data_IF_516033741566
#
_entry.id   IF_516033741566
#
_cell.length_a   1.000
_cell.length_b   1.000
_cell.length_c   1.000
_cell.angle_alpha   90.00
_cell.angle_beta   90.00
_cell.angle_gamma   90.00
#
_symmetry.space_group_name_H-M   'P 1'
#
loop_
_entity.id
_entity.type
_entity.pdbx_description
1 polymer ?
#
# COMPACT_ATOMS: atom_id res chain seq x y z
N UNK A 1 -11.55 15.14 -15.10
CA UNK A 1 -11.90 16.25 -14.51
C UNK A 1 -10.34 17.65 -14.54
N UNK A 2 -10.18 18.38 -14.26
CA UNK A 2 -9.20 19.49 -14.25
C UNK A 2 -7.91 19.21 -13.08
N UNK A 3 -6.63 19.29 -13.20
CA UNK A 3 -5.92 18.60 -11.88
C UNK A 3 -6.45 19.68 -10.78
N UNK A 4 -6.19 21.00 -10.84
CA UNK A 4 -7.05 21.25 -9.42
C UNK A 4 -7.69 20.87 -8.58
N UNK A 5 -8.92 20.56 -9.70
CA UNK A 5 -10.03 20.07 -8.91
C UNK A 5 -9.83 18.65 -8.73
N UNK A 6 -9.27 17.40 -9.22
CA UNK A 6 -8.82 16.43 -8.85
C UNK A 6 -7.98 16.23 -7.69
N UNK A 7 -7.17 17.26 -7.25
CA UNK A 7 -6.29 17.49 -6.19
C UNK A 7 -6.88 17.33 -4.80
N UNK A 8 -7.93 18.55 -4.90
CA UNK A 8 -8.53 19.15 -3.95
C UNK A 8 -9.96 17.92 -3.19
N UNK A 9 -10.56 17.00 -4.45
CA UNK A 9 -11.42 16.27 -3.99
C UNK A 9 -11.15 14.79 -3.79
N UNK A 10 -9.58 14.51 -4.02
CA UNK A 10 -9.28 12.85 -3.53
C UNK A 10 -9.84 13.05 -2.00
N UNK A 11 -9.66 12.22 -2.02
CA UNK A 11 -10.21 11.31 -0.06
C UNK A 11 -9.46 9.56 0.41
N UNK A 12 -9.36 9.83 1.40
CA UNK A 12 -8.79 8.65 1.54
C UNK A 12 -10.24 7.74 2.12
N UNK A 13 -10.24 6.68 1.04
CA UNK A 13 -11.72 6.03 1.37
C UNK A 13 -11.12 4.59 2.42
N UNK A 14 -11.89 4.41 3.28
CA UNK A 14 -11.97 3.36 3.90
C UNK A 14 -12.56 2.29 4.13
N UNK A 15 -13.89 2.46 3.45
CA UNK A 15 -15.08 1.61 3.29
C UNK A 15 -15.36 1.41 1.53
N UNK A 16 -15.30 0.09 1.01
CA UNK A 16 -14.92 -0.27 -0.02
C UNK A 16 -16.10 -0.89 -0.58
N UNK A 17 -16.90 -0.93 -1.14
CA UNK A 17 -17.80 -2.23 -2.44
C UNK A 17 -17.07 -3.24 -2.87
N UNK A 18 -17.82 -4.76 -2.27
CA UNK A 18 -17.37 -5.64 -2.92
C UNK A 18 -17.71 -5.34 -4.10
N UNK A 19 -16.75 -5.35 -5.20
CA UNK A 19 -16.85 -5.10 -6.46
C UNK A 19 -15.07 -4.69 -7.20
N UNK A 20 -14.92 -5.95 -7.88
CA UNK A 20 -14.44 -5.90 -8.67
C UNK A 20 -13.66 -4.62 -9.72
N UNK A 21 -12.59 -4.33 -9.71
CA UNK A 21 -11.95 -3.21 -10.78
C UNK A 21 -11.38 -3.70 -11.84
N UNK A 22 -11.63 -3.60 -13.12
CA UNK A 22 -11.07 -4.17 -14.38
C UNK A 22 -9.74 -4.24 -14.54
N UNK A 23 -8.93 -5.07 -15.37
CA UNK A 23 -7.65 -4.69 -15.58
C UNK A 23 -7.64 -3.56 -16.35
N UNK A 24 -8.37 -3.21 -17.14
CA UNK A 24 -8.29 -1.46 -17.90
C UNK A 24 -7.96 -0.21 -16.80
N UNK A 25 -8.77 -0.54 -15.81
CA UNK A 25 -8.76 0.33 -14.90
C UNK A 25 -7.48 0.90 -13.62
N UNK A 26 -6.86 -0.49 -13.56
CA UNK A 26 -5.99 -0.89 -12.73
C UNK A 26 -4.33 -0.80 -13.79
N UNK A 27 -4.50 -1.24 -15.17
CA UNK A 27 -3.72 -0.50 -16.25
C UNK A 27 -3.36 1.07 -16.30
N UNK A 28 -4.22 1.90 -16.17
CA UNK A 28 -4.27 3.11 -16.23
C UNK A 28 -3.24 3.40 -14.76
N UNK A 29 -3.84 2.93 -13.92
CA UNK A 29 -3.34 3.17 -12.28
C UNK A 29 -2.24 3.35 -12.50
N UNK A 30 -1.74 1.72 -12.42
CA UNK A 30 -0.19 1.62 -12.67
C UNK A 30 0.41 2.62 -13.82
N UNK A 31 -0.28 2.85 -14.96
CA UNK A 31 0.70 3.38 -15.80
C UNK A 31 1.08 4.77 -14.72
N UNK A 32 0.27 5.25 -14.37
CA UNK A 32 0.47 7.32 -13.88
C UNK A 32 1.48 6.96 -12.98
N UNK A 33 1.25 5.61 -12.06
CA UNK A 33 2.72 5.69 -10.99
C UNK A 33 3.91 5.20 -11.88
N UNK A 34 4.18 4.43 -12.98
CA UNK A 34 5.65 4.48 -13.62
C UNK A 34 5.80 6.14 -14.06
N UNK A 35 5.28 6.92 -14.17
CA UNK A 35 5.37 8.57 -14.71
C UNK A 35 5.74 9.48 -12.97
N UNK A 36 5.85 8.80 -12.23
CA UNK A 36 6.28 9.79 -10.96
C UNK A 36 7.76 9.94 -11.06
N UNK A 37 7.79 11.75 -10.46
CA UNK A 37 9.78 11.57 -10.78
C UNK A 37 10.28 10.34 -9.77
N UNK A 38 11.59 10.53 -10.04
CA UNK A 38 12.65 9.45 -9.20
C UNK A 38 14.00 10.52 -9.14
N UNK A 39 14.25 10.22 -7.83
CA UNK A 39 15.77 10.11 -7.59
C UNK A 39 16.83 9.83 -8.58
N UNK A 40 17.53 11.05 -9.41
CA UNK A 40 18.14 10.61 -10.55
C UNK A 40 17.77 9.76 -11.58
N UNK A 41 16.39 9.74 -11.82
CA UNK A 41 15.57 9.52 -12.48
C UNK A 41 15.98 7.60 -12.74
N UNK A 42 15.90 6.91 -11.48
CA UNK A 42 16.29 5.62 -11.19
C UNK A 42 15.28 4.78 -11.67
N UNK A 43 14.18 5.14 -11.61
CA UNK A 43 12.83 4.40 -11.96
C UNK A 43 13.16 2.75 -11.39
N UNK A 44 13.38 2.75 -9.98
CA UNK A 44 13.46 1.55 -9.75
C UNK A 44 11.92 0.93 -8.74
N UNK A 45 11.32 1.69 -8.75
CA UNK A 45 9.46 1.42 -7.95
C UNK A 45 9.30 0.24 -8.81
N UNK A 46 8.89 -0.81 -7.69
CA UNK A 46 8.15 -2.16 -8.25
C UNK A 46 7.11 -2.35 -7.38
N UNK A 47 6.06 -2.30 -8.47
CA UNK A 47 4.29 -2.49 -8.45
C UNK A 47 4.17 -3.87 -8.21
N UNK A 48 3.39 -4.30 -7.15
CA UNK A 48 2.95 -5.38 -6.62
C UNK A 48 1.31 -5.14 -6.71
N UNK A 49 0.90 -5.86 -7.69
CA UNK A 49 -1.15 -5.80 -7.41
C UNK A 49 -1.46 -6.84 -7.41
N UNK A 50 -2.21 -6.87 -6.35
CA UNK A 50 -3.57 -7.95 -5.80
C UNK A 50 -4.74 -7.65 -5.97
N UNK A 51 -5.55 -8.74 -6.65
CA UNK A 51 -7.23 -8.84 -6.94
C UNK A 51 -7.44 -9.95 -6.47
N UNK A 52 -6.79 -10.76 -5.81
CA UNK A 52 -7.29 -12.11 -5.32
C UNK A 52 -7.56 -12.09 -3.47
N UNK A 53 -9.04 -12.21 -3.52
CA UNK A 53 -9.58 -12.16 -2.05
C UNK A 53 -8.33 -13.48 -0.99
N UNK A 54 -8.11 -14.27 -1.51
CA UNK A 54 -7.39 -14.95 -0.64
C UNK A 54 -6.31 -14.54 -0.18
N UNK A 55 -5.95 -14.29 -1.47
CA UNK A 55 -3.73 -13.42 -1.40
C UNK A 55 -3.89 -12.50 -0.05
N UNK A 56 -5.17 -11.88 -0.48
CA UNK A 56 -5.33 -10.22 0.63
C UNK A 56 -5.63 -11.16 1.83
N UNK A 57 -6.85 -11.45 2.50
CA UNK A 57 -6.74 -12.48 3.23
C UNK A 57 -5.80 -12.83 4.02
N UNK A 58 -4.85 -13.51 3.32
CA UNK A 58 -3.65 -14.22 3.98
C UNK A 58 -2.76 -13.24 4.64
N UNK A 59 -2.37 -12.07 3.46
CA UNK A 59 -1.62 -11.24 3.61
C UNK A 59 -2.05 -10.78 5.15
N UNK A 60 -3.25 -10.10 5.15
CA UNK A 60 -4.17 -9.41 6.70
C UNK A 60 -3.58 -10.25 7.74
N UNK A 61 -3.67 -11.75 7.59
CA UNK A 61 -3.50 -12.33 9.08
C UNK A 61 -2.04 -12.12 9.47
N UNK A 62 -1.53 -12.41 8.24
CA UNK A 62 0.21 -12.28 8.30
C UNK A 62 0.42 -10.89 9.00
N UNK A 63 -0.14 -9.62 8.64
CA UNK A 63 0.26 -8.36 9.03
C UNK A 63 -0.29 -8.22 10.59
N UNK A 64 -1.43 -8.82 10.86
CA UNK A 64 -2.25 -9.38 11.75
C UNK A 64 -1.27 -9.55 13.31
N UNK A 65 -0.86 -10.83 12.81
CA UNK A 65 -0.17 -11.62 13.58
C UNK A 65 1.21 -10.88 13.74
N UNK A 66 2.24 -10.70 13.14
CA UNK A 66 3.08 -9.39 13.31
C UNK A 66 3.16 -8.28 14.06
N UNK A 67 1.62 -7.62 13.87
CA UNK A 67 1.68 -6.10 15.14
C UNK A 67 1.37 -6.71 16.33
N UNK A 68 0.61 -8.02 16.05
CA UNK A 68 -0.18 -8.08 17.68
C UNK A 68 1.20 -8.72 18.68
N UNK A 69 2.51 -8.88 18.04
CA UNK A 69 3.38 -9.75 19.08
C UNK A 69 4.34 -8.19 19.14
N UNK A 70 4.31 -7.09 18.73
CA UNK A 70 5.05 -6.18 18.75
C UNK A 70 4.23 -5.57 20.30
N UNK A 71 5.22 -4.94 21.18
CA UNK A 71 5.11 -3.79 22.06
C UNK A 71 5.12 -2.39 21.86
N UNK A 72 4.00 -1.68 22.67
CA UNK A 72 4.11 -0.27 22.59
C UNK A 72 5.07 0.33 23.37
N UNK A 73 5.81 0.91 22.59
CA UNK A 73 6.48 1.82 23.69
C UNK A 73 6.07 3.76 23.80
N UNK A 74 6.21 4.13 24.71
CA UNK A 74 6.17 5.40 24.95
C UNK A 74 6.27 6.55 23.53
N UNK A 75 6.88 6.23 22.98
CA UNK A 75 7.18 7.63 21.95
C UNK A 75 6.66 7.11 20.67
N UNK A 76 5.87 5.55 20.33
CA UNK A 76 5.38 4.70 19.30
C UNK A 76 4.80 5.68 18.89
N UNK A 77 4.87 5.75 16.86
CA UNK A 77 3.11 6.76 16.23
C UNK A 77 1.97 6.29 16.52
N UNK A 78 1.04 6.73 16.78
CA UNK A 78 -0.28 7.12 17.55
C UNK A 78 -0.87 5.80 16.30
N UNK A 79 -0.38 5.73 15.08
CA UNK A 79 -1.22 5.11 14.33
C UNK A 79 -0.83 3.37 14.68
N UNK A 80 0.47 2.95 14.65
CA UNK A 80 1.39 1.94 14.68
C UNK A 80 0.73 1.42 16.20
N UNK A 81 0.58 2.25 17.21
CA UNK A 81 -0.45 1.58 18.71
C UNK A 81 -1.40 1.20 18.34
N UNK A 82 -2.37 2.30 17.51
CA UNK A 82 -3.09 1.65 17.27
C UNK A 82 -3.67 -0.05 16.55
N UNK A 83 -2.83 -0.14 15.63
CA UNK A 83 -2.46 -1.17 14.69
C UNK A 83 -2.07 -2.13 15.73
N UNK A 84 -1.35 -2.43 16.79
CA UNK A 84 -1.03 -3.02 17.41
C UNK A 84 -1.92 -3.56 18.35
N UNK A 85 -2.62 -2.47 18.73
CA UNK A 85 -4.02 -2.68 19.90
C UNK A 85 -5.14 -3.61 19.41
N UNK A 86 -5.60 -3.21 17.57
CA UNK A 86 -6.70 -3.72 17.16
C UNK A 86 -5.90 -5.16 16.72
N UNK A 87 -4.57 -5.58 16.68
CA UNK A 87 -3.79 -6.67 16.11
C UNK A 87 -4.31 -7.39 17.47
N UNK A 88 -3.58 -7.28 18.78
CA UNK A 88 -3.91 -7.98 19.91
C UNK A 88 -5.46 -8.35 20.23
N UNK A 89 -6.20 -7.83 19.96
CA UNK A 89 -7.96 -8.29 19.67
C UNK A 89 -8.00 -9.07 18.38
N UNK A 90 -7.37 -9.33 17.08
CA UNK A 90 -7.72 -9.73 16.12
C UNK A 90 -8.83 -9.28 15.56
N UNK A 91 -8.65 -7.63 15.28
CA UNK A 91 -10.26 -7.08 14.28
C UNK A 91 -8.82 -5.98 13.59
N UNK A 92 -7.59 -6.43 13.39
CA UNK A 92 -7.30 -5.56 12.75
C UNK A 92 -7.17 -6.19 11.10
N UNK A 93 -7.72 -5.51 10.14
CA UNK A 93 -7.96 -5.37 8.65
C UNK A 93 -6.99 -4.17 8.09
N UNK A 94 -5.72 -4.29 8.33
CA UNK A 94 -5.16 -3.33 7.23
C UNK A 94 -5.36 -2.41 5.80
N UNK A 95 -5.96 -3.30 4.82
CA UNK A 95 -6.52 -2.69 4.02
C UNK A 95 -7.51 -2.47 4.19
N UNK A 96 -9.03 -2.15 5.19
CA UNK A 96 -10.00 -1.97 4.94
C UNK A 96 -11.39 -2.62 4.16
N UNK A 97 -10.68 -3.94 3.96
CA UNK A 97 -11.59 -4.65 3.07
C UNK A 97 -11.49 -4.17 1.44
N UNK A 98 -10.66 -3.27 1.14
CA UNK A 98 -10.21 -3.44 -0.40
C UNK A 98 -10.47 -4.56 -1.42
N UNK A 99 -10.84 -4.17 -2.83
CA UNK A 99 -11.21 -5.48 -3.42
C UNK A 99 -9.28 -5.75 -4.19
N UNK A 100 -8.74 -4.47 -4.01
CA UNK A 100 -7.27 -4.53 -4.30
C UNK A 100 -6.64 -3.81 -3.46
N UNK A 101 -4.88 -4.50 -3.09
CA UNK A 101 -3.99 -3.86 -2.93
C UNK A 101 -2.81 -3.66 -3.95
N UNK A 102 -2.34 -2.67 -3.94
CA UNK A 102 -1.06 -1.91 -4.70
C UNK A 102 -0.31 -1.89 -3.67
N UNK A 103 1.00 -2.65 -3.38
CA UNK A 103 1.81 -2.49 -3.14
C UNK A 103 3.46 -2.13 -3.89
N UNK A 104 3.76 -0.39 -2.94
CA UNK A 104 5.18 0.10 -3.94
C UNK A 104 6.14 -0.40 -3.13
N UNK A 105 7.40 -0.85 -3.47
CA UNK A 105 8.58 -1.26 -3.29
C UNK A 105 9.79 -0.97 -4.14
N UNK A 106 10.67 -0.45 -3.47
CA UNK A 106 11.86 0.11 -3.90
C UNK A 106 13.15 -0.46 -3.35
N UNK A 107 14.59 -0.61 -3.82
CA UNK A 107 15.68 -0.74 -3.18
C UNK A 107 15.58 -0.46 -1.81
N UNK A 108 16.39 -1.81 -1.11
CA UNK A 108 16.74 -1.20 0.37
C UNK A 108 18.09 -0.54 0.24
N UNK A 109 18.07 0.62 1.52
CA UNK A 109 19.28 1.55 1.27
C UNK A 109 19.67 2.57 0.32
N UNK A 110 18.47 2.65 -0.86
CA UNK A 110 18.26 3.71 -2.06
C UNK A 110 17.93 4.93 -0.85
N UNK A 111 18.53 6.14 -0.70
CA UNK A 111 18.01 7.14 0.01
C UNK A 111 16.69 7.84 -0.50
N UNK A 112 16.43 7.74 -1.76
CA UNK A 112 15.32 7.92 -1.46
C UNK A 112 13.60 7.20 -1.65
N UNK A 113 14.26 6.16 -1.54
CA UNK A 113 13.12 4.80 -2.15
C UNK A 113 11.42 5.04 -1.60
N UNK A 114 11.59 5.52 -0.08
CA UNK A 114 10.26 5.73 0.06
C UNK A 114 9.25 6.90 -0.40
N UNK A 115 10.49 8.10 -0.33
CA UNK A 115 9.76 9.13 -1.39
C UNK A 115 9.26 9.02 -2.79
N UNK A 116 10.01 8.30 -3.63
CA UNK A 116 9.84 7.72 -4.72
C UNK A 116 8.60 6.89 -4.59
N UNK A 117 8.78 5.98 -3.79
CA UNK A 117 7.41 5.08 -3.69
C UNK A 117 6.22 6.10 -3.42
N UNK A 118 5.96 7.09 -2.63
CA UNK A 118 5.03 7.90 -1.99
C UNK A 118 4.56 8.79 -3.55
N UNK A 119 5.17 9.43 -3.60
CA UNK A 119 5.17 10.37 -5.42
C UNK A 119 4.55 9.04 -6.32
N UNK A 120 5.08 7.81 -6.36
CA UNK A 120 4.02 6.79 -7.48
C UNK A 120 2.91 6.28 -7.43
N UNK A 121 2.58 6.61 -5.63
CA UNK A 121 1.24 5.76 -4.84
C UNK A 121 0.38 7.36 -5.20
N UNK A 122 1.05 8.23 -4.70
CA UNK A 122 0.06 9.68 -5.14
C UNK A 122 -0.47 9.81 -6.70
N UNK A 123 0.37 9.79 -7.58
CA UNK A 123 -0.25 10.05 -9.04
C UNK A 123 -1.40 8.62 -9.37
N UNK A 124 -1.24 7.16 -8.79
CA UNK A 124 -1.90 6.86 -8.84
C UNK A 124 -3.20 7.04 -8.02
N UNK A 125 -3.02 7.55 -6.99
CA UNK A 125 -4.58 7.65 -6.33
C UNK A 125 -5.16 8.76 -6.80
N UNK A 126 -4.38 9.98 -7.74
CA UNK A 126 -5.05 11.22 -8.40
C UNK A 126 -6.09 10.32 -9.51
N UNK A 127 -5.36 9.19 -10.45
CA UNK A 127 -5.85 9.03 -11.23
C UNK A 127 -6.71 7.80 -10.67
N UNK A 128 -6.94 6.85 -9.76
CA UNK A 128 -8.06 6.13 -8.81
C UNK A 128 -9.44 7.47 -9.02
N UNK A 129 -8.67 8.57 -8.29
CA UNK A 129 -9.97 9.70 -8.33
C UNK A 129 -10.35 10.52 -9.42
N UNK A 130 -10.04 10.31 -10.57
CA UNK A 130 -10.41 10.75 -12.11
C UNK A 130 -11.09 9.60 -12.37
N UNK A 131 -10.83 8.50 -12.27
CA UNK A 131 -11.80 7.18 -12.67
C UNK A 131 -12.97 6.83 -11.50
N UNK A 132 -13.55 7.47 -10.84
CA UNK A 132 -14.64 7.57 -9.96
C UNK A 132 -14.34 6.28 -9.12
N UNK A 133 -12.56 5.94 -8.53
CA UNK A 133 -12.24 4.94 -7.72
C UNK A 133 -12.04 5.54 -6.16
N UNK A 134 -12.16 4.78 -5.17
CA UNK A 134 -11.72 5.64 -4.19
C UNK A 134 -10.66 4.69 -3.54
N UNK A 135 -9.57 5.25 -2.90
CA UNK A 135 -8.54 5.14 -2.40
C UNK A 135 -7.69 5.49 -1.15
N UNK A 136 -7.10 4.69 -0.71
CA UNK A 136 -6.06 5.11 0.98
C UNK A 136 -5.13 4.22 0.72
N UNK A 137 -4.00 5.38 1.07
CA UNK A 137 -2.35 5.50 1.58
C UNK A 137 -2.40 4.81 3.11
N UNK A 138 -1.34 3.34 2.30
CA UNK A 138 -1.59 2.84 3.93
C UNK A 138 0.14 2.57 3.79
N UNK A 139 0.79 3.16 5.00
CA UNK A 139 2.26 2.64 5.58
C UNK A 139 2.67 1.57 6.25
N UNK A 140 1.43 0.61 6.85
CA UNK A 140 1.76 -0.24 7.75
C UNK A 140 2.73 -1.77 7.17
N UNK A 141 3.08 -1.49 6.30
CA UNK A 141 3.83 -2.86 5.50
C UNK A 141 5.34 -1.92 5.59
N UNK A 142 5.59 -0.67 5.69
CA UNK A 142 6.53 0.44 6.30
C UNK A 142 7.44 -0.62 7.66
N UNK A 143 6.35 -0.87 8.41
CA UNK A 143 6.44 -1.21 9.80
C UNK A 143 6.94 -2.33 9.97
N UNK A 144 6.98 -3.31 8.76
CA UNK A 144 7.08 -4.88 9.01
C UNK A 144 8.46 -4.86 7.79
N UNK A 145 8.71 -4.28 7.35
CA UNK A 145 10.09 -4.27 6.49
C UNK A 145 11.35 -5.08 6.46
N UNK A 146 11.58 -6.06 7.60
CA UNK A 146 12.06 -6.30 8.48
C UNK A 146 11.73 -7.79 8.74
N UNK A 147 10.22 -8.08 9.04
CA UNK A 147 9.75 -9.06 8.76
C UNK A 147 9.88 -9.88 7.98
N UNK A 148 10.82 -11.52 7.67
CA UNK A 148 11.16 -12.14 7.15
C UNK A 148 10.06 -13.24 6.50
N UNK A 149 9.09 -13.25 7.15
CA UNK A 149 7.61 -13.83 7.12
C UNK A 149 7.23 -13.17 5.65
N UNK A 150 7.16 -11.66 5.94
CA UNK A 150 6.18 -11.42 5.39
C UNK A 150 7.21 -10.95 4.18
N UNK A 151 8.24 -10.58 4.16
CA UNK A 151 9.06 -10.27 3.17
C UNK A 151 9.07 -11.62 2.18
N UNK A 152 9.43 -12.73 2.36
CA UNK A 152 9.18 -14.04 1.63
C UNK A 152 7.59 -14.30 0.93
N UNK A 153 7.08 -13.77 1.56
CA UNK A 153 5.60 -14.01 1.07
C UNK A 153 5.53 -12.95 -0.09
N UNK A 154 5.64 -11.78 0.21
CA UNK A 154 5.73 -10.77 -1.06
C UNK A 154 6.56 -11.34 -2.26
N UNK A 155 8.08 -11.39 -2.05
CA UNK A 155 9.04 -12.27 -2.86
C UNK A 155 8.14 -13.52 -3.32
N UNK A 156 7.44 -14.47 -3.16
CA UNK A 156 6.34 -15.46 -3.74
C UNK A 156 5.75 -14.94 -4.37
N UNK A 157 5.08 -13.95 -4.40
CA UNK A 157 3.66 -13.00 -5.05
C UNK A 157 4.78 -11.77 -6.17
N UNK A 158 6.04 -11.72 -6.56
CA UNK A 158 6.86 -11.20 -7.22
C UNK A 158 7.21 -9.93 -6.70
N UNK A 159 7.43 -9.57 -5.39
CA UNK A 159 8.45 -8.63 -4.92
C UNK A 159 10.17 -9.14 -5.49
N UNK A 160 10.46 -8.35 -5.94
CA UNK A 160 12.34 -8.52 -6.02
C UNK A 160 12.94 -8.17 -4.74
N UNK A 161 14.01 -8.88 -4.88
CA UNK A 161 14.95 -9.49 -3.39
C UNK A 161 15.79 -8.21 -3.46
N UNK A 162 15.88 -7.53 -3.86
CA UNK A 162 17.31 -6.34 -3.78
C UNK A 162 16.63 -5.03 -3.54
#
# INVERSE_FOLDING_TARGET
MNTFANIITRRSTRKYLDKEVSQELLGKIIETGKYAPSGGNSQSNHFIVIQNKQIIDHLVKMVERAFSQMEITENMYRSLQNSINLSKKGEYVFCYNAPVLIIAANKKGYGNNQADCALALENMMLEANELDLGSCYINQLKWLNEDRKILSYLQSLGMKED
#
